data_IF_858097691214
#
_entry.id   IF_858097691214
#
_cell.length_a   1.000
_cell.length_b   1.000
_cell.length_c   1.000
_cell.angle_alpha   90.00
_cell.angle_beta   90.00
_cell.angle_gamma   90.00
#
_symmetry.space_group_name_H-M   'P 1'
#
loop_
_entity.id
_entity.type
_entity.pdbx_description
1 polymer ?
#
# COMPACT_ATOMS: atom_id res chain seq x y z
N UNK A 1 -8.01 0.48 -0.40
CA UNK A 1 -8.18 0.64 -1.42
C UNK A 1 -9.27 0.32 -2.62
N UNK A 2 -9.52 0.24 -3.98
CA UNK A 2 -9.77 -1.02 -4.60
C UNK A 2 -11.52 -1.43 -4.35
N UNK A 3 -11.93 -2.22 -4.84
CA UNK A 3 -13.11 -2.68 -5.10
C UNK A 3 -14.48 -2.26 -5.95
N UNK A 4 -14.13 -1.96 -6.91
CA UNK A 4 -14.78 -1.70 -8.34
C UNK A 4 -13.87 -1.87 -9.86
N UNK A 5 -13.06 -2.99 -9.50
CA UNK A 5 -11.70 -3.69 -10.49
C UNK A 5 -12.93 -4.21 -11.73
N UNK A 6 -14.15 -4.80 -11.35
CA UNK A 6 -14.78 -5.73 -12.46
C UNK A 6 -16.45 -4.91 -12.33
N UNK A 7 -16.66 -3.69 -11.67
CA UNK A 7 -17.71 -2.58 -11.76
C UNK A 7 -17.52 -1.17 -12.63
N UNK A 8 -16.58 -1.27 -12.86
CA UNK A 8 -15.95 -0.04 -13.73
C UNK A 8 -17.03 0.45 -14.88
N UNK A 9 -17.06 1.93 -15.54
CA UNK A 9 -17.66 2.41 -16.69
C UNK A 9 -16.16 2.17 -17.82
N UNK A 10 -16.47 1.04 -18.99
CA UNK A 10 -16.12 0.81 -19.74
C UNK A 10 -15.32 -0.36 -19.15
N UNK A 11 -15.60 -2.02 -18.20
CA UNK A 11 -15.63 -2.94 -18.34
C UNK A 11 -16.73 -3.33 -18.09
N UNK A 12 -17.25 -4.32 -19.43
CA UNK A 12 -18.81 -5.13 -19.56
C UNK A 12 -19.38 -6.09 -18.49
N UNK A 13 -17.81 -6.83 -17.98
CA UNK A 13 -18.32 -7.98 -17.57
C UNK A 13 -19.24 -7.78 -15.76
N UNK A 14 -19.28 -6.53 -15.55
CA UNK A 14 -20.42 -6.40 -14.52
C UNK A 14 -20.55 -7.05 -13.23
N UNK A 15 -19.75 -7.82 -12.51
CA UNK A 15 -19.38 -9.07 -12.11
C UNK A 15 -20.27 -8.54 -10.61
N UNK A 16 -21.06 -9.74 -10.05
CA UNK A 16 -21.73 -9.52 -8.94
C UNK A 16 -20.59 -10.07 -7.56
N UNK A 17 -19.49 -8.76 -7.08
CA UNK A 17 -18.37 -9.01 -6.20
C UNK A 17 -19.05 -8.15 -4.98
N UNK A 18 -19.64 -8.86 -4.29
CA UNK A 18 -20.20 -7.94 -3.37
C UNK A 18 -19.70 -7.86 -1.94
N UNK A 19 -19.50 -6.94 -0.89
CA UNK A 19 -18.60 -6.94 0.41
C UNK A 19 -18.48 -8.12 1.11
N UNK A 20 -17.59 -8.68 1.43
CA UNK A 20 -17.46 -9.85 2.60
C UNK A 20 -17.05 -9.69 3.43
N UNK A 21 -18.11 -10.27 4.39
CA UNK A 21 -17.74 -10.05 6.01
C UNK A 21 -16.35 -10.97 6.23
N UNK A 22 -15.77 -10.69 7.39
CA UNK A 22 -14.75 -10.90 7.70
C UNK A 22 -14.30 -12.67 7.59
N UNK A 23 -15.22 -13.09 7.79
CA UNK A 23 -14.88 -15.05 7.85
C UNK A 23 -14.72 -15.26 6.54
N UNK A 24 -15.70 -15.20 5.90
CA UNK A 24 -15.70 -15.29 4.13
C UNK A 24 -14.48 -14.41 3.84
N UNK A 25 -13.80 -13.23 3.92
CA UNK A 25 -12.37 -12.71 3.43
C UNK A 25 -11.21 -13.54 4.05
N UNK A 26 -11.19 -13.81 5.33
CA UNK A 26 -10.14 -14.97 5.73
C UNK A 26 -10.37 -16.46 4.99
N UNK A 27 -11.32 -16.97 4.45
CA UNK A 27 -11.48 -18.11 4.62
C UNK A 27 -10.95 -17.98 2.69
N UNK A 28 -11.28 -17.20 1.81
CA UNK A 28 -10.85 -16.70 0.56
C UNK A 28 -9.20 -16.21 0.30
N UNK A 29 -9.10 -15.13 1.02
CA UNK A 29 -7.39 -15.06 1.73
C UNK A 29 -7.11 -16.40 1.65
N UNK A 30 -6.97 -16.86 2.95
CA UNK A 30 -6.59 -18.52 3.08
C UNK A 30 -6.32 -19.33 1.82
N UNK A 31 -7.26 -19.73 1.09
CA UNK A 31 -7.83 -20.54 0.29
C UNK A 31 -6.26 -20.00 -1.12
N UNK A 32 -6.51 -18.54 -1.17
CA UNK A 32 -5.54 -18.05 -2.38
C UNK A 32 -4.40 -18.27 -2.26
N UNK A 33 -3.86 -17.80 -1.00
CA UNK A 33 -2.49 -17.78 -0.19
C UNK A 33 -1.88 -19.21 -0.41
N UNK A 34 -2.65 -20.52 -0.09
CA UNK A 34 -2.35 -21.66 -0.31
C UNK A 34 -2.52 -22.53 -1.83
N UNK A 35 -3.23 -21.92 -3.00
CA UNK A 35 -3.00 -21.85 -3.63
C UNK A 35 -1.70 -20.85 -4.23
N UNK A 36 -1.41 -19.99 -4.28
CA UNK A 36 -0.38 -18.88 -4.94
C UNK A 36 1.17 -19.52 -4.28
N UNK A 37 0.93 -20.21 -3.24
CA UNK A 37 2.05 -20.56 -2.70
C UNK A 37 2.57 -22.14 -3.45
N UNK A 38 1.73 -22.60 -4.46
CA UNK A 38 2.52 -23.74 -5.19
C UNK A 38 2.90 -23.59 -6.49
N UNK A 39 3.29 -21.99 -6.48
CA UNK A 39 3.86 -21.33 -7.57
C UNK A 39 4.97 -19.72 -7.22
N UNK A 40 4.39 -19.50 -5.68
CA UNK A 40 5.33 -17.79 -5.37
C UNK A 40 5.96 -18.76 -3.84
N UNK A 41 7.27 -18.80 -3.86
CA UNK A 41 8.00 -19.26 -2.85
C UNK A 41 7.18 -18.05 -1.56
N UNK A 42 7.14 -16.91 -1.74
CA UNK A 42 6.30 -15.50 -1.31
C UNK A 42 4.92 -15.30 -1.38
N UNK A 43 4.28 -15.36 -0.15
CA UNK A 43 3.06 -14.67 -0.03
C UNK A 43 2.12 -14.32 0.90
N UNK A 44 1.74 -13.60 0.95
CA UNK A 44 1.17 -12.68 1.57
C UNK A 44 -0.05 -11.18 2.08
N UNK A 45 -0.52 -10.85 2.43
CA UNK A 45 -1.70 -9.70 2.13
C UNK A 45 -1.38 -9.00 3.52
N UNK A 46 -1.35 -7.88 2.95
CA UNK A 46 -1.56 -6.45 4.06
C UNK A 46 -2.23 -6.54 5.66
N UNK A 47 -1.62 -6.01 6.28
CA UNK A 47 -2.46 -5.95 7.79
C UNK A 47 -3.27 -5.40 7.43
N UNK A 48 -4.99 -5.69 8.10
CA UNK A 48 -5.75 -4.98 8.00
C UNK A 48 -5.92 -3.70 8.66
N UNK A 49 -6.88 -2.39 7.78
CA UNK A 49 -7.61 -1.62 8.49
C UNK A 49 -8.17 -1.86 9.65
N UNK A 50 -8.13 -1.32 10.91
CA UNK A 50 -8.80 -1.17 12.31
C UNK A 50 -9.83 -1.27 11.67
N UNK A 51 -11.00 -2.26 12.80
CA UNK A 51 -12.45 -2.25 12.80
C UNK A 51 -13.21 -2.41 11.89
N UNK A 52 -12.72 -2.60 10.90
CA UNK A 52 -13.53 -3.05 9.24
C UNK A 52 -14.43 -4.09 9.60
N UNK A 53 -15.49 -3.81 9.16
CA UNK A 53 -16.74 -5.12 9.92
C UNK A 53 -16.90 -5.88 8.22
N UNK A 54 -16.45 -5.34 7.15
CA UNK A 54 -16.52 -5.93 6.00
C UNK A 54 -15.23 -5.60 4.78
N UNK A 55 -15.02 -6.31 3.98
CA UNK A 55 -13.98 -6.33 2.91
C UNK A 55 -14.39 -6.05 1.20
N UNK A 56 -13.76 -5.18 0.05
CA UNK A 56 -14.30 -5.32 -1.04
C UNK A 56 -13.35 -6.05 -2.21
N UNK A 57 -12.16 -6.34 -1.24
CA UNK A 57 -11.24 -7.32 -2.15
C UNK A 57 -10.56 -7.63 -1.05
N UNK A 58 -9.73 -8.90 -1.80
CA UNK A 58 -8.36 -9.61 -1.07
C UNK A 58 -6.88 -8.61 -1.49
N UNK A 59 -6.50 -7.86 -1.04
CA UNK A 59 -5.00 -7.70 -1.94
C UNK A 59 -3.92 -8.69 -1.35
N UNK A 60 -3.21 -9.39 -2.24
CA UNK A 60 -2.07 -10.61 -2.13
C UNK A 60 -1.50 -9.96 -3.19
N UNK A 61 -0.09 -10.06 -1.92
CA UNK A 61 1.13 -9.47 -2.78
C UNK A 61 1.94 -11.19 -2.71
N UNK A 62 3.03 -11.29 -4.00
CA UNK A 62 3.44 -12.29 -4.05
C UNK A 62 4.86 -12.02 -4.88
N UNK A 63 6.03 -12.78 -4.56
CA UNK A 63 7.46 -12.81 -4.80
C UNK A 63 7.94 -14.13 -5.34
N UNK A 64 9.07 -13.87 -5.88
CA UNK A 64 9.92 -15.19 -6.29
C UNK A 64 8.73 -16.10 -7.25
N UNK A 65 8.30 -16.19 -8.47
CA UNK A 65 8.08 -17.28 -8.99
C UNK A 65 9.22 -18.22 -9.11
N UNK A 66 8.72 -19.66 -9.13
CA UNK A 66 9.59 -20.61 -8.89
C UNK A 66 9.67 -21.52 -10.44
N UNK A 67 8.71 -20.72 -11.24
CA UNK A 67 9.01 -21.27 -12.68
C UNK A 67 9.85 -20.45 -13.24
N UNK A 68 10.57 -19.31 -12.42
CA UNK A 68 11.52 -18.33 -13.31
C UNK A 68 10.91 -16.91 -14.01
N UNK A 69 9.64 -17.30 -15.05
CA UNK A 69 9.41 -16.42 -15.91
C UNK A 69 9.13 -15.36 -15.31
N UNK A 70 8.04 -15.27 -14.50
CA UNK A 70 7.53 -13.55 -13.93
C UNK A 70 8.68 -13.03 -13.38
N UNK A 71 9.71 -13.59 -12.99
CA UNK A 71 10.99 -12.69 -12.48
C UNK A 71 11.96 -12.30 -13.20
N UNK A 72 11.87 -12.43 -14.75
CA UNK A 72 13.10 -11.70 -16.17
C UNK A 72 12.54 -10.29 -16.13
N UNK A 73 11.59 -9.82 -15.39
CA UNK A 73 10.72 -8.34 -15.56
C UNK A 73 11.55 -7.04 -14.93
N UNK A 74 12.16 -5.96 -15.13
CA UNK A 74 12.51 -4.93 -14.46
C UNK A 74 12.09 -3.89 -14.00
N UNK A 75 10.52 -3.86 -14.06
CA UNK A 75 9.38 -3.47 -13.25
C UNK A 75 8.21 -4.33 -13.84
N UNK A 76 6.95 -3.54 -13.05
CA UNK A 76 5.61 -3.66 -12.70
C UNK A 76 5.09 -3.62 -14.33
N UNK A 77 5.02 -2.67 -14.51
CA UNK A 77 4.43 -1.94 -15.98
C UNK A 77 4.98 -3.12 -17.40
N UNK A 78 6.45 -3.52 -17.23
CA UNK A 78 7.14 -4.52 -18.31
C UNK A 78 6.43 -5.98 -18.33
N UNK A 79 5.87 -6.44 -16.86
CA UNK A 79 5.68 -7.29 -16.61
C UNK A 79 4.01 -7.25 -16.77
N UNK A 80 3.23 -6.24 -16.63
CA UNK A 80 1.78 -6.12 -16.78
C UNK A 80 1.36 -6.31 -18.62
N UNK A 81 2.55 -5.21 -19.35
CA UNK A 81 2.33 -5.89 -20.84
C UNK A 81 2.78 -6.65 -21.56
N UNK A 82 3.56 -7.73 -21.05
CA UNK A 82 4.11 -9.06 -21.38
C UNK A 82 3.47 -10.12 -20.80
N UNK A 83 2.15 -9.96 -19.67
CA UNK A 83 1.99 -11.21 -19.33
C UNK A 83 1.55 -11.81 -20.30
N UNK A 84 1.55 -13.20 -21.00
CA UNK A 84 0.68 -13.94 -21.85
C UNK A 84 -0.52 -14.26 -21.32
N UNK A 85 -1.34 -15.12 -22.24
CA UNK A 85 -2.24 -15.46 -22.22
C UNK A 85 -2.59 -17.12 -21.26
N UNK A 86 -1.20 -17.46 -21.72
CA UNK A 86 -1.12 -18.81 -20.90
C UNK A 86 -0.38 -18.65 -19.51
N UNK A 87 0.17 -17.72 -19.35
CA UNK A 87 0.55 -16.94 -17.76
C UNK A 87 -1.07 -17.33 -16.60
N UNK A 88 -2.00 -15.99 -17.17
CA UNK A 88 -3.38 -15.61 -17.18
C UNK A 88 -4.13 -16.76 -17.04
N UNK A 89 -3.74 -17.74 -18.06
CA UNK A 89 -4.77 -19.31 -17.79
C UNK A 89 -4.12 -20.16 -16.41
N UNK A 90 -3.05 -20.21 -16.32
CA UNK A 90 -2.06 -20.81 -15.46
C UNK A 90 -2.30 -20.07 -13.66
N UNK A 91 -2.79 -18.70 -13.58
CA UNK A 91 -2.81 -18.03 -12.20
C UNK A 91 -4.50 -18.46 -12.14
N UNK A 92 -5.34 -18.49 -13.12
CA UNK A 92 -7.17 -18.33 -13.08
C UNK A 92 -6.79 -20.14 -12.50
N UNK A 93 -6.40 -20.73 -13.21
CA UNK A 93 -6.62 -22.40 -13.10
C UNK A 93 -6.29 -22.96 -11.54
N UNK A 94 -4.77 -22.11 -10.95
CA UNK A 94 -4.64 -21.94 -10.07
C UNK A 94 -5.21 -22.01 -8.84
N UNK A 95 -5.73 -20.78 -8.78
CA UNK A 95 -6.55 -19.85 -7.83
C UNK A 95 -7.98 -20.20 -8.17
N UNK A 96 -8.37 -21.33 -9.16
CA UNK A 96 -9.85 -21.70 -9.36
C UNK A 96 -10.34 -20.10 -9.19
N UNK A 97 -10.04 -19.18 -10.10
CA UNK A 97 -10.61 -17.80 -10.61
C UNK A 97 -11.78 -17.94 -12.04
N UNK A 98 -12.77 -17.68 -11.76
CA UNK A 98 -13.68 -17.33 -12.63
C UNK A 98 -12.87 -16.58 -14.05
N UNK A 99 -12.93 -15.38 -13.50
CA UNK A 99 -12.76 -14.55 -14.81
C UNK A 99 -10.96 -13.70 -14.11
N UNK A 100 -10.23 -13.32 -14.99
CA UNK A 100 -9.07 -12.43 -14.46
C UNK A 100 -9.00 -11.17 -15.49
N UNK A 101 -8.29 -10.25 -15.12
CA UNK A 101 -7.89 -8.88 -15.66
C UNK A 101 -6.44 -8.73 -15.59
N UNK A 102 -5.78 -7.96 -16.28
CA UNK A 102 -4.85 -7.25 -16.12
C UNK A 102 -5.63 -5.71 -16.12
N UNK A 103 -5.09 -5.24 -14.64
CA UNK A 103 -5.25 -4.06 -14.21
C UNK A 103 -4.55 -2.83 -15.16
N UNK A 104 -4.85 -2.03 -16.10
CA UNK A 104 -3.89 -1.03 -16.45
C UNK A 104 -3.25 0.38 -15.79
N UNK A 105 -4.42 0.57 -14.73
CA UNK A 105 -4.82 1.93 -14.08
C UNK A 105 -4.52 1.96 -12.54
N UNK A 106 -4.14 0.79 -12.09
CA UNK A 106 -3.64 0.64 -10.59
C UNK A 106 -2.63 -0.19 -9.87
N UNK A 107 -2.58 -0.04 -8.94
CA UNK A 107 -1.12 -0.93 -8.04
C UNK A 107 -0.90 -2.27 -7.97
N UNK A 108 -2.50 -2.80 -8.51
CA UNK A 108 -2.27 -4.27 -8.94
C UNK A 108 -1.94 -4.99 -10.24
N UNK A 109 -1.28 -5.91 -10.19
CA UNK A 109 -0.70 -6.37 -11.41
C UNK A 109 -1.61 -6.94 -11.67
N UNK A 110 -2.51 -7.82 -11.47
CA UNK A 110 -3.61 -8.86 -11.95
C UNK A 110 -4.82 -8.48 -11.22
N UNK A 111 -6.11 -8.76 -11.40
CA UNK A 111 -7.44 -8.91 -10.62
C UNK A 111 -8.10 -10.35 -10.93
N UNK A 112 -8.60 -10.93 -10.13
CA UNK A 112 -9.18 -12.06 -10.11
C UNK A 112 -10.66 -11.92 -9.65
N UNK A 113 -11.38 -13.07 -10.30
CA UNK A 113 -13.05 -12.73 -9.56
C UNK A 113 -13.04 -14.38 -9.11
N UNK A 114 -13.15 -14.87 -7.87
CA UNK A 114 -12.82 -15.99 -7.16
C UNK A 114 -14.34 -16.78 -6.70
N UNK A 115 -15.18 -17.81 -6.98
CA UNK A 115 -16.62 -17.76 -6.89
C UNK A 115 -15.89 -18.13 -5.01
N UNK A 116 -17.12 -17.23 -4.24
CA UNK A 116 -17.27 -17.59 -2.50
C UNK A 116 -17.77 -18.74 -2.83
N UNK A 117 -17.42 -19.69 -1.56
CA UNK A 117 -17.61 -21.14 -1.03
C UNK A 117 -18.75 -21.56 -0.62
N UNK A 118 -19.33 -22.51 -1.08
CA UNK A 118 -21.17 -23.00 -0.82
C UNK A 118 -21.03 -22.59 0.76
N UNK A 119 -20.05 -23.02 1.19
CA UNK A 119 -19.77 -22.63 2.91
C UNK A 119 -20.48 -21.83 3.39
N UNK A 120 -20.52 -20.68 2.70
CA UNK A 120 -21.20 -19.63 2.84
C UNK A 120 -22.29 -18.91 2.19
N UNK A 121 -23.28 -19.49 2.49
CA UNK A 121 -24.18 -18.92 1.86
C UNK A 121 -24.99 -17.43 2.20
N UNK A 122 -24.79 -16.76 1.13
CA UNK A 122 -25.52 -15.50 1.07
C UNK A 122 -26.99 -15.58 0.28
N UNK A 123 -27.82 -14.95 1.82
CA UNK A 123 -29.27 -15.29 0.83
C UNK A 123 -29.76 -14.01 -0.25
N UNK A 124 -29.49 -14.87 -1.30
CA UNK A 124 -29.41 -14.00 -3.03
C UNK A 124 -30.99 -13.70 -3.03
N UNK A 125 -31.62 -13.16 -3.85
CA UNK A 125 -32.64 -13.10 -4.24
C UNK A 125 -32.89 -13.82 -5.27
N UNK A 126 -34.03 -14.87 -5.96
CA UNK A 126 -33.78 -15.31 -6.93
C UNK A 126 -34.01 -14.79 -8.38
N UNK A 127 -32.67 -15.22 -8.82
CA UNK A 127 -31.95 -14.54 -10.05
C UNK A 127 -30.89 -13.80 -10.00
N UNK A 128 -29.98 -13.73 -9.02
CA UNK A 128 -29.16 -12.86 -8.83
C UNK A 128 -28.16 -13.82 -8.87
N UNK A 129 -26.66 -13.66 -9.26
CA UNK A 129 -25.86 -14.40 -9.30
C UNK A 129 -24.74 -14.50 -8.55
N UNK A 130 -24.13 -15.94 -9.18
CA UNK A 130 -23.28 -16.14 -7.68
C UNK A 130 -22.41 -15.16 -6.91
N UNK A 131 -22.25 -15.26 -6.05
CA UNK A 131 -20.94 -13.83 -5.40
C UNK A 131 -19.78 -14.47 -5.89
N UNK A 132 -18.94 -13.54 -5.79
CA UNK A 132 -17.62 -13.62 -6.05
C UNK A 132 -16.72 -12.80 -5.58
N UNK A 133 -15.36 -13.30 -5.32
CA UNK A 133 -14.55 -12.07 -4.25
C UNK A 133 -13.40 -12.05 -4.86
N UNK A 134 -13.81 -10.34 -5.28
CA UNK A 134 -12.25 -9.60 -5.41
C UNK A 134 -10.62 -9.82 -4.99
N UNK A 135 -10.09 -10.46 -5.85
CA UNK A 135 -8.62 -10.49 -5.52
C UNK A 135 -7.35 -9.64 -6.63
N UNK A 136 -6.70 -8.83 -5.24
CA UNK A 136 -5.74 -7.83 -6.32
C UNK A 136 -4.72 -8.21 -5.91
N UNK A 137 -4.06 -8.88 -6.96
CA UNK A 137 -3.05 -9.75 -7.05
C UNK A 137 -2.05 -8.78 -7.59
N UNK A 138 -0.42 -8.58 -6.79
CA UNK A 138 0.45 -7.97 -7.07
C UNK A 138 1.74 -8.59 -6.69
N UNK A 139 2.39 -8.68 -7.94
CA UNK A 139 3.36 -9.74 -8.62
C UNK A 139 4.82 -8.58 -8.44
N UNK A 140 5.25 -8.62 -7.36
CA UNK A 140 6.51 -8.19 -6.75
C UNK A 140 7.37 -8.66 -7.87
N UNK A 141 8.73 -8.29 -7.80
CA UNK A 141 9.90 -8.78 -8.99
C UNK A 141 10.85 -8.62 -7.77
N UNK A 142 10.96 -8.55 -6.86
CA UNK A 142 12.27 -8.37 -5.37
C UNK A 142 11.42 -8.51 -4.36
N UNK A 143 12.29 -9.46 -3.34
CA UNK A 143 11.59 -9.12 -1.68
C UNK A 143 11.73 -7.83 -1.68
N UNK A 144 12.52 -6.75 -1.91
CA UNK A 144 12.59 -5.54 -1.79
C UNK A 144 11.65 -4.82 -2.09
N UNK A 145 10.74 -4.49 -3.37
CA UNK A 145 9.51 -4.49 -3.39
C UNK A 145 8.44 -5.10 -2.70
N UNK A 146 8.35 -6.33 -2.51
CA UNK A 146 7.46 -7.01 -2.08
C UNK A 146 7.41 -6.30 -0.59
N UNK A 147 8.13 -6.31 0.25
CA UNK A 147 8.47 -5.33 1.48
C UNK A 147 7.71 -4.28 1.42
N UNK A 148 8.20 -3.76 0.86
CA UNK A 148 8.25 -1.77 1.01
C UNK A 148 6.36 -1.86 0.21
N UNK A 149 5.72 -2.58 -0.56
CA UNK A 149 3.88 -2.27 -0.60
C UNK A 149 3.62 -3.49 0.15
N UNK A 150 4.15 -4.60 1.08
CA UNK A 150 3.25 -4.98 1.93
C UNK A 150 3.25 -3.64 3.32
N UNK A 151 4.56 -3.08 3.05
CA UNK A 151 4.34 -2.09 4.25
C UNK A 151 3.30 -0.65 3.93
N UNK A 152 3.31 -0.47 2.42
CA UNK A 152 2.52 0.65 1.97
C UNK A 152 1.12 0.35 2.19
N UNK A 153 0.59 -0.83 1.76
CA UNK A 153 -0.66 -1.08 1.57
C UNK A 153 -1.01 -1.63 3.54
N UNK A 154 -0.43 -1.59 4.60
CA UNK A 154 -0.59 -1.95 5.73
C UNK A 154 -1.43 -1.33 6.32
N UNK A 155 -2.23 -1.32 7.16
CA UNK A 155 -3.14 -0.45 7.97
C UNK A 155 -4.21 0.22 7.10
N UNK A 156 -4.19 0.15 6.07
CA UNK A 156 -4.84 0.83 4.85
C UNK A 156 -4.47 2.27 4.77
N UNK A 157 -4.58 3.26 5.69
CA UNK A 157 -4.53 4.65 5.68
C UNK A 157 -3.47 4.88 6.31
N UNK A 158 -2.64 4.51 6.72
CA UNK A 158 -1.41 4.96 7.66
C UNK A 158 0.26 5.73 6.71
N UNK A 159 0.11 5.12 5.93
CA UNK A 159 0.78 5.47 4.81
C UNK A 159 0.86 6.98 4.72
N UNK A 160 -0.26 7.15 4.24
CA UNK A 160 -1.49 8.44 3.81
C UNK A 160 -1.06 9.83 5.16
N UNK A 161 -1.39 9.10 6.08
CA UNK A 161 -1.20 10.21 7.08
C UNK A 161 0.33 10.29 7.56
N UNK A 162 1.32 9.32 7.26
CA UNK A 162 2.76 9.23 7.21
C UNK A 162 3.85 10.51 5.77
N UNK A 163 2.48 9.93 4.89
CA UNK A 163 2.99 10.94 3.93
C UNK A 163 2.65 12.33 3.56
N UNK A 164 1.51 12.57 4.61
CA UNK A 164 0.91 14.37 4.64
C UNK A 164 2.07 14.86 5.96
N UNK A 165 2.15 14.13 6.61
CA UNK A 165 3.24 14.50 7.68
C UNK A 165 4.12 15.09 7.19
N UNK A 166 5.13 14.45 6.31
CA UNK A 166 6.28 14.17 5.75
C UNK A 166 6.87 15.19 4.93
N UNK A 167 5.77 15.77 4.59
CA UNK A 167 5.62 17.07 2.85
C UNK A 167 5.84 18.29 3.51
N UNK A 168 5.82 18.79 3.83
CA UNK A 168 6.13 19.83 4.77
C UNK A 168 7.74 19.99 4.67
N UNK A 169 8.46 19.34 4.54
CA UNK A 169 9.75 19.12 5.40
C UNK A 169 10.69 18.71 4.15
N UNK A 170 9.82 18.60 2.47
CA UNK A 170 10.17 18.68 1.57
C UNK A 170 10.57 16.79 1.42
N UNK A 171 10.22 15.96 2.01
CA UNK A 171 9.67 14.40 2.03
C UNK A 171 8.94 13.85 1.14
N UNK A 172 8.97 12.60 0.67
CA UNK A 172 8.02 12.08 0.13
C UNK A 172 7.74 10.59 0.53
N UNK A 173 6.67 10.34 0.83
CA UNK A 173 6.62 8.78 1.19
C UNK A 173 6.12 8.01 -0.41
N UNK A 174 7.05 7.67 -1.01
CA UNK A 174 6.22 7.21 -2.34
C UNK A 174 5.96 5.60 -3.09
N UNK A 175 5.68 5.32 -4.05
CA UNK A 175 5.77 4.08 -4.82
C UNK A 175 7.32 3.47 -4.49
N UNK A 176 8.43 3.97 -4.69
CA UNK A 176 10.34 3.87 -4.89
C UNK A 176 10.34 4.23 -3.87
N UNK A 177 9.60 4.27 -2.09
CA UNK A 177 10.55 4.12 -1.12
C UNK A 177 10.23 5.97 -0.53
N UNK A 178 10.95 6.29 0.51
CA UNK A 178 11.09 7.64 1.14
C UNK A 178 12.16 8.33 0.06
N UNK A 179 11.65 9.32 -0.48
CA UNK A 179 12.31 10.12 -0.73
C UNK A 179 12.89 11.60 -0.67
N UNK A 180 13.51 12.27 -0.71
CA UNK A 180 14.10 14.32 -0.75
C UNK A 180 13.61 14.61 -1.61
N UNK A 181 12.76 15.85 -1.66
CA UNK A 181 12.72 16.56 -2.55
C UNK A 181 13.64 17.46 -3.06
N UNK A 182 14.45 17.77 -3.75
CA UNK A 182 15.15 19.06 -4.35
C UNK A 182 14.43 20.05 -4.67
N UNK A 183 14.15 21.41 -4.26
CA UNK A 183 13.38 22.28 -3.95
C UNK A 183 13.89 23.27 -5.24
N UNK A 184 15.22 22.95 -5.98
CA UNK A 184 15.84 23.82 -6.52
C UNK A 184 15.36 23.97 -7.89
N UNK A 185 15.09 22.44 -8.37
CA UNK A 185 14.71 21.95 -9.31
C UNK A 185 13.63 21.17 -9.32
N UNK A 186 12.60 21.56 -8.77
CA UNK A 186 11.09 21.11 -8.61
C UNK A 186 10.17 21.51 -9.55
N UNK A 187 10.56 22.81 -10.30
CA UNK A 187 9.47 23.47 -10.91
C UNK A 187 10.21 23.36 -12.64
N UNK A 188 11.25 22.72 -12.27
CA UNK A 188 12.54 22.24 -14.34
C UNK A 188 12.39 21.07 -14.87
N UNK A 189 12.41 20.22 -13.54
CA UNK A 189 12.20 18.59 -13.81
C UNK A 189 11.06 17.51 -13.15
N UNK A 190 10.39 16.94 -13.58
CA UNK A 190 9.62 15.85 -12.66
C UNK A 190 11.13 15.00 -12.19
N UNK A 191 12.42 14.54 -12.03
CA UNK A 191 12.98 13.70 -11.91
C UNK A 191 13.90 14.60 -10.45
N UNK A 192 13.31 15.50 -9.71
CA UNK A 192 13.54 15.95 -8.47
C UNK A 192 13.56 15.44 -7.32
N UNK A 193 13.52 14.10 -7.26
CA UNK A 193 13.52 13.56 -5.90
C UNK A 193 14.42 12.06 -5.80
N UNK A 194 15.35 12.84 -4.72
CA UNK A 194 16.31 11.57 -4.51
C UNK A 194 16.18 10.05 -3.90
N UNK A 195 16.25 9.30 -3.83
CA UNK A 195 15.97 8.24 -2.97
C UNK A 195 16.46 8.22 -1.62
N UNK A 196 16.09 8.24 -0.62
CA UNK A 196 16.47 7.79 1.02
C UNK A 196 16.64 6.38 1.33
N UNK A 197 15.71 5.71 1.26
CA UNK A 197 15.80 4.40 1.38
C UNK A 197 13.69 3.59 0.84
N UNK A 198 14.24 2.74 0.61
CA UNK A 198 13.31 1.26 0.68
C UNK A 198 12.56 0.55 1.70
N UNK A 199 13.67 0.81 2.79
CA UNK A 199 13.58 -0.06 4.03
C UNK A 199 12.73 -0.13 5.36
N UNK A 200 11.52 -0.52 5.25
CA UNK A 200 9.96 -0.30 5.98
C UNK A 200 10.69 0.34 6.91
N UNK A 201 11.93 -0.66 8.16
CA UNK A 201 12.50 -0.41 9.76
C UNK A 201 13.44 1.04 9.58
N UNK A 202 14.16 0.91 8.81
CA UNK A 202 14.56 2.29 8.30
C UNK A 202 13.99 3.66 8.33
N UNK A 203 12.91 3.70 7.83
CA UNK A 203 11.92 4.70 6.98
C UNK A 203 11.27 4.86 8.36
N UNK A 204 11.27 4.00 9.27
CA UNK A 204 10.13 4.44 10.90
C UNK A 204 11.04 4.64 11.27
N UNK A 205 12.25 4.42 11.64
CA UNK A 205 13.43 4.47 12.46
C UNK A 205 13.52 6.15 12.37
N UNK A 206 13.52 6.40 11.04
CA UNK A 206 14.11 7.84 10.99
C UNK A 206 12.35 8.42 10.41
N UNK A 207 11.40 8.14 10.86
CA UNK A 207 10.44 8.97 10.79
C UNK A 207 10.22 8.93 12.78
N UNK A 208 10.86 8.42 12.93
CA UNK A 208 10.76 8.01 14.94
C UNK A 208 9.19 7.34 15.16
N UNK A 209 9.02 6.27 14.72
CA UNK A 209 8.22 5.74 14.99
C UNK A 209 8.78 4.23 15.09
N UNK A 210 7.92 3.31 16.20
CA UNK A 210 8.51 2.56 17.00
C UNK A 210 8.04 0.80 15.85
N UNK A 211 9.50 0.43 15.37
CA UNK A 211 9.21 -0.80 14.24
C UNK A 211 9.14 -2.11 15.14
N UNK A 212 9.77 -2.08 16.39
CA UNK A 212 9.56 -3.39 16.71
C UNK A 212 8.55 -3.72 18.15
N UNK A 213 7.16 -2.74 17.86
CA UNK A 213 5.94 -3.23 18.48
C UNK A 213 5.57 -4.00 17.24
N UNK A 214 4.06 -4.35 18.16
CA UNK A 214 3.17 -4.85 17.22
C UNK A 214 2.43 -4.67 16.66
N UNK A 215 2.21 -3.43 16.31
CA UNK A 215 2.01 -2.36 15.12
C UNK A 215 2.07 -2.84 13.91
N UNK A 216 3.15 -3.21 13.65
CA UNK A 216 3.68 -3.70 12.61
C UNK A 216 3.40 -5.65 12.06
N UNK A 217 3.20 -5.96 13.01
CA UNK A 217 3.01 -7.41 13.40
C UNK A 217 1.27 -7.82 13.35
N UNK A 218 0.11 -6.95 13.68
CA UNK A 218 -0.99 -7.45 13.76
C UNK A 218 -2.16 -5.99 13.46
N UNK A 219 -3.43 -6.16 13.46
CA UNK A 219 -3.96 -5.06 13.24
C UNK A 219 -4.15 -4.07 14.26
N UNK A 220 -4.19 -2.86 14.50
CA UNK A 220 -4.62 -2.18 15.46
C UNK A 220 -5.82 -2.14 16.23
N UNK A 221 -5.95 -2.11 17.24
CA UNK A 221 -7.59 -2.25 17.86
C UNK A 221 -8.42 -1.54 17.45
N UNK A 222 -8.12 -0.39 17.43
CA UNK A 222 -9.20 1.03 16.70
C UNK A 222 -8.31 1.96 16.08
N UNK A 223 -9.41 2.30 15.60
CA UNK A 223 -8.80 3.84 14.61
C UNK A 223 -7.76 4.53 15.29
N UNK A 224 -8.70 5.27 16.86
CA UNK A 224 -7.87 5.90 17.59
C UNK A 224 -6.15 5.17 17.73
N UNK A 225 -6.15 4.16 18.10
CA UNK A 225 -5.30 3.56 18.70
C UNK A 225 -3.78 3.41 17.39
N UNK A 226 -4.72 3.29 16.70
CA UNK A 226 -3.72 3.70 14.93
C UNK A 226 -3.26 5.46 14.94
N UNK A 227 -4.39 6.51 14.84
CA UNK A 227 -4.06 7.53 15.10
C UNK A 227 -3.18 8.01 16.30
N UNK A 228 -3.30 7.55 17.41
CA UNK A 228 -2.46 7.79 18.58
C UNK A 228 -1.03 7.44 18.26
N UNK A 229 -0.17 6.03 17.55
CA UNK A 229 0.95 5.51 17.25
C UNK A 229 1.14 6.61 16.07
N UNK A 230 0.11 7.17 14.88
CA UNK A 230 1.07 8.45 13.75
C UNK A 230 1.85 9.09 14.13
N UNK A 231 0.74 9.67 15.19
CA UNK A 231 0.72 11.06 16.30
C UNK A 231 2.27 10.64 17.03
N UNK A 232 2.76 10.14 17.36
CA UNK A 232 4.13 9.86 17.92
C UNK A 232 5.58 10.02 17.17
N UNK A 233 4.70 10.28 15.38
CA UNK A 233 5.88 10.27 14.51
C UNK A 233 6.58 11.64 14.40
N UNK A 234 7.97 11.95 14.47
CA UNK A 234 8.62 13.06 15.06
C UNK A 234 8.39 14.46 14.14
N UNK A 235 7.96 13.94 12.73
CA UNK A 235 7.21 14.81 12.11
C UNK A 235 5.83 15.69 12.02
N UNK A 236 4.92 15.10 12.80
CA UNK A 236 3.37 15.24 13.78
C UNK A 236 3.59 16.58 14.07
N UNK A 237 3.14 17.66 13.56
CA UNK A 237 3.05 19.39 13.32
C UNK A 237 1.73 19.20 12.69
N UNK A 238 1.78 20.76 13.47
CA UNK A 238 0.42 21.67 12.93
C UNK A 238 0.65 22.02 11.18
N UNK A 239 0.53 21.17 10.66
CA UNK A 239 1.08 21.41 9.35
C UNK A 239 -0.10 22.53 8.76
N UNK A 240 -0.96 22.49 9.20
CA UNK A 240 -2.03 23.83 8.70
C UNK A 240 -3.08 23.58 7.32
N UNK A 241 -3.97 24.10 6.93
CA UNK A 241 -5.38 23.70 6.30
C UNK A 241 -4.73 23.94 4.94
N UNK A 242 -3.88 24.64 4.95
CA UNK A 242 -3.01 25.08 2.93
C UNK A 242 -2.18 24.20 2.67
N UNK A 243 -1.67 22.75 3.60
CA UNK A 243 -0.66 22.11 3.46
C UNK A 243 -1.76 20.71 2.86
N UNK A 244 -2.89 21.03 2.26
CA UNK A 244 -3.90 19.68 2.18
C UNK A 244 -3.70 19.58 0.05
N UNK A 245 -3.12 18.89 -0.29
CA UNK A 245 -3.26 18.50 -1.48
C UNK A 245 -4.84 18.48 -2.36
N UNK A 246 -4.76 18.73 -3.66
CA UNK A 246 -5.82 17.90 -4.47
C UNK A 246 -5.97 16.85 -4.25
N UNK A 247 -4.79 15.55 -3.89
CA UNK A 247 -4.39 14.61 -3.72
C UNK A 247 -5.27 13.93 -2.61
N UNK A 248 -5.48 14.78 -1.31
CA UNK A 248 -5.22 14.84 -0.11
C UNK A 248 -7.35 14.63 -0.61
N UNK A 249 -7.51 16.09 -0.80
CA UNK A 249 -9.10 16.42 -1.34
C UNK A 249 -9.97 14.75 -1.81
N UNK A 250 -8.81 14.32 -2.81
CA UNK A 250 -9.53 13.46 -3.63
C UNK A 250 -9.46 11.46 -2.74
N UNK A 251 -8.61 11.66 -1.95
CA UNK A 251 -8.22 10.90 -0.86
C UNK A 251 -9.36 10.60 0.33
N UNK A 252 -9.86 11.95 0.99
CA UNK A 252 -10.97 12.21 1.89
C UNK A 252 -12.23 11.98 1.49
N UNK A 253 -12.91 11.73 -0.11
CA UNK A 253 -13.81 11.39 -0.79
C UNK A 253 -14.34 10.06 -0.58
N UNK A 254 -13.03 9.31 -0.94
CA UNK A 254 -13.49 7.55 -0.76
C UNK A 254 -12.56 6.81 0.51
N UNK A 255 -11.52 7.50 0.83
CA UNK A 255 -11.20 7.20 2.33
C UNK A 255 -11.22 7.70 3.82
N UNK A 256 -12.16 6.86 4.36
CA UNK A 256 -13.05 7.65 5.54
C UNK A 256 -12.23 7.86 6.43
N UNK A 257 -11.37 6.54 6.74
CA UNK A 257 -10.13 6.59 8.20
C UNK A 257 -9.40 7.65 7.95
N UNK A 258 -9.26 8.22 6.61
CA UNK A 258 -7.68 8.83 6.31
C UNK A 258 -8.67 10.47 6.02
N UNK A 259 -10.59 10.90 6.00
CA UNK A 259 -11.32 11.66 6.26
C UNK A 259 -11.10 12.07 7.51
N UNK A 260 -11.16 11.37 8.51
CA UNK A 260 -10.93 11.54 9.67
C UNK A 260 -10.00 11.48 10.41
N UNK A 261 -8.62 10.92 10.07
CA UNK A 261 -7.56 11.69 10.36
C UNK A 261 -7.72 12.83 10.60
N UNK A 262 -7.73 13.74 9.26
CA UNK A 262 -7.41 15.01 8.47
C UNK A 262 -8.47 16.12 9.20
N UNK A 263 -9.93 15.32 8.89
CA UNK A 263 -11.17 16.31 9.97
C UNK A 263 -11.57 16.30 10.88
N UNK A 264 -10.94 15.85 11.93
CA UNK A 264 -11.38 15.00 13.52
C UNK A 264 -9.81 14.98 14.33
N UNK A 265 -9.33 14.20 14.19
CA UNK A 265 -8.09 13.81 15.02
C UNK A 265 -7.27 14.92 14.73
N UNK A 266 -6.26 15.13 14.11
CA UNK A 266 -5.76 16.51 13.81
C UNK A 266 -5.96 17.94 14.29
N UNK A 267 -7.68 18.23 13.88
CA UNK A 267 -8.17 19.34 15.02
C UNK A 267 -8.10 19.44 16.12
N UNK A 268 -8.30 18.22 16.87
CA UNK A 268 -8.34 17.68 18.21
C UNK A 268 -7.13 17.62 18.85
N UNK A 269 -6.00 17.12 18.06
CA UNK A 269 -4.66 17.85 18.66
C UNK A 269 -4.03 18.88 18.46
N UNK A 270 -4.85 20.23 17.70
CA UNK A 270 -4.68 21.20 17.53
C UNK A 270 -4.90 21.98 18.55
N UNK A 271 -6.57 21.81 19.24
CA UNK A 271 -7.13 22.15 20.30
C UNK A 271 -6.52 21.79 21.97
N UNK A 272 -6.16 20.48 21.80
CA UNK A 272 -5.10 19.69 22.86
C UNK A 272 -3.86 21.13 23.30
N UNK A 273 -3.13 21.00 21.84
CA UNK A 273 -1.68 21.37 22.03
C UNK A 273 -0.99 20.34 22.17
N UNK A 274 -1.31 19.26 21.86
CA UNK A 274 -0.69 18.42 21.40
C UNK A 274 0.70 17.77 20.36
N UNK A 275 0.92 19.07 19.42
CA UNK A 275 2.01 18.51 18.35
C UNK A 275 3.23 19.22 19.23
N UNK A 276 4.21 18.47 18.53
CA UNK A 276 5.58 19.11 18.86
C UNK A 276 5.56 20.36 18.09
N UNK A 277 6.61 21.22 19.74
CA UNK A 277 6.54 22.45 19.89
C UNK A 277 7.26 23.13 18.94
N UNK A 278 8.45 22.49 18.84
CA UNK A 278 9.47 22.98 18.12
C UNK A 278 10.32 22.15 16.52
N UNK A 279 9.36 22.07 15.30
CA UNK A 279 9.11 21.80 14.25
C UNK A 279 9.58 22.59 13.28
N UNK A 280 10.72 22.38 13.12
CA UNK A 280 11.84 23.00 11.70
C UNK A 280 10.97 23.22 10.44
N UNK A 281 11.21 24.18 9.78
CA UNK A 281 11.15 24.49 8.44
C UNK A 281 12.09 23.71 7.38
N UNK A 282 11.49 23.44 6.52
CA UNK A 282 11.88 22.29 5.42
C UNK A 282 13.52 23.00 5.21
N UNK A 283 13.99 24.20 5.06
CA UNK A 283 14.85 25.00 5.51
C UNK A 283 15.99 24.11 6.40
N UNK A 284 15.03 24.93 7.68
CA UNK A 284 15.54 24.25 8.48
C UNK A 284 16.34 22.55 9.15
N UNK A 285 15.39 21.98 8.38
CA UNK A 285 15.42 20.18 8.77
C UNK A 285 16.68 20.01 7.56
N UNK A 286 16.75 20.53 6.30
CA UNK A 286 17.14 19.98 5.54
C UNK A 286 18.85 20.79 5.80
N UNK A 287 19.01 21.82 6.53
CA UNK A 287 19.94 22.35 7.14
C UNK A 287 20.84 21.52 8.61
N UNK A 288 19.98 21.36 9.34
CA UNK A 288 20.12 20.63 10.78
C UNK A 288 20.46 19.23 10.52
N UNK A 289 19.84 18.66 9.16
CA UNK A 289 20.26 17.41 9.22
C UNK A 289 20.84 16.76 7.87
N UNK A 290 21.77 18.02 7.24
CA UNK A 290 22.55 17.46 5.83
C UNK A 290 22.90 16.29 6.04
N UNK A 291 23.85 15.82 7.15
CA UNK A 291 24.89 14.47 7.65
C UNK A 291 23.73 13.03 7.85
N UNK A 292 22.55 13.52 8.30
CA UNK A 292 21.53 12.26 8.22
C UNK A 292 21.01 11.68 7.07
N UNK A 293 20.43 13.01 6.00
CA UNK A 293 20.09 12.34 4.93
C UNK A 293 21.17 12.52 3.76
N UNK A 294 22.42 12.73 3.88
CA UNK A 294 23.70 12.15 3.56
C UNK A 294 23.93 10.71 3.45
N UNK A 295 23.84 10.52 4.98
CA UNK A 295 24.06 9.06 5.59
C UNK A 295 23.03 8.02 4.86
N UNK A 296 21.99 8.68 5.07
CA UNK A 296 20.92 7.81 4.27
C UNK A 296 20.91 7.05 3.08
N UNK A 297 21.21 8.62 1.98
CA UNK A 297 21.45 8.47 0.81
C UNK A 297 22.44 7.63 0.47
N UNK A 298 23.58 7.61 1.04
CA UNK A 298 25.13 7.03 0.82
C UNK A 298 25.18 5.45 0.85
N UNK A 299 23.98 5.18 2.10
CA UNK A 299 24.32 3.85 2.79
C UNK A 299 23.44 2.94 1.38
N UNK A 300 22.60 4.06 0.90
CA UNK A 300 22.04 2.58 -0.35
C UNK A 300 22.36 3.00 -1.82
N UNK A 301 23.28 3.70 -1.94
CA UNK A 301 24.22 3.54 -3.04
C UNK A 301 25.31 2.57 -3.00
N UNK A 302 26.16 1.78 -1.27
CA UNK A 302 26.80 1.22 -1.37
C UNK A 302 25.95 -0.55 -1.40
N UNK A 303 24.99 -0.41 -1.21
CA UNK A 303 23.62 -1.25 -1.12
C UNK A 303 23.62 -1.81 -2.82
N UNK A 304 23.50 -1.00 -3.62
CA UNK A 304 23.22 -1.21 -4.84
C UNK A 304 24.58 -1.99 -5.57
N UNK A 305 25.75 -1.31 -4.93
CA UNK A 305 26.99 -1.34 -5.63
C UNK A 305 27.49 -3.33 -5.37
N UNK A 306 27.16 -3.88 -4.03
CA UNK A 306 27.35 -5.06 -3.97
C UNK A 306 26.41 -6.30 -4.88
N UNK A 307 25.27 -5.63 -5.12
CA UNK A 307 24.15 -6.75 -5.69
C UNK A 307 24.33 -6.65 -7.39
N UNK A 308 24.89 -5.99 -7.68
CA UNK A 308 25.80 -6.06 -9.03
C UNK A 308 27.14 -6.61 -9.66
N UNK A 309 27.49 -6.89 -8.38
CA UNK A 309 29.12 -8.17 -8.83
C UNK A 309 28.52 -9.41 -8.34
N UNK A 310 27.95 -10.31 -8.60
CA UNK A 310 27.74 -11.53 -8.41
C UNK A 310 27.04 -12.45 -9.56
#
# INVERSE_FOLDING_TARGET
>A
MGGFGFRRKGNDLKLFTPRMPPDVYRFIREKVHTALRQRFLIVASPIENPAKNDYGDVDVLVCWDTTGRLNEYNNAQELRKSLSAGDLDSLMLLTEASHILIERKHNSTVQLAIPWSESFPVSIAKGVPHPLAQIDLHICLSLEDFEWQLFQFSHGDIFWFLHTMVRPFGLTLGVDGLQLRIEEIEDETNDHEILLSREPSKVLEFLGLRSEGQEWDRPFESCDALFEYASTCRFFCNFGDDNISDADHKRMKSRKVYKTWVKEFVPKCRQEERFHKHVPSRKQYLQSNKDITREFSLSERTSKSTSTRE
#
